data_IF_873716659348
#
_entry.id   IF_873716659348
#
_cell.length_a   1.000
_cell.length_b   1.000
_cell.length_c   1.000
_cell.angle_alpha   90.00
_cell.angle_beta   90.00
_cell.angle_gamma   90.00
#
_symmetry.space_group_name_H-M   'P 1'
#
loop_
_entity.id
_entity.type
_entity.pdbx_description
1 polymer ?
#
# COMPACT_ATOMS: atom_id res chain seq x y z
N UNK A 1 4.28 1.85 17.38
CA UNK A 1 3.55 1.71 15.93
C UNK A 1 2.54 0.44 15.79
N UNK A 2 1.52 0.45 15.83
CA UNK A 2 0.54 -0.76 15.77
C UNK A 2 0.76 -1.64 14.06
N UNK A 3 0.21 -3.01 14.90
CA UNK A 3 0.15 -3.89 13.99
C UNK A 3 -0.61 -3.71 12.78
N UNK A 4 -0.46 -4.10 11.35
CA UNK A 4 -1.16 -3.83 10.13
C UNK A 4 -1.14 -5.34 9.83
N UNK A 5 -2.44 -6.06 10.19
CA UNK A 5 -2.48 -6.78 9.56
C UNK A 5 -3.35 -7.15 7.77
N UNK A 6 -2.75 -7.26 7.15
CA UNK A 6 -2.77 -6.75 5.63
C UNK A 6 -2.24 -8.21 4.77
N UNK A 7 -3.36 -8.35 3.75
CA UNK A 7 -2.72 -9.55 2.94
C UNK A 7 -3.22 -8.96 1.06
N UNK A 8 -2.50 -8.77 0.23
CA UNK A 8 -2.50 -8.69 -0.68
C UNK A 8 -2.68 -9.96 -1.86
N UNK A 9 -3.60 -9.77 -2.88
CA UNK A 9 -4.20 -10.24 -3.72
C UNK A 9 -4.16 -9.83 -5.23
N UNK A 10 -3.10 -10.64 -5.98
CA UNK A 10 -2.90 -10.29 -7.36
C UNK A 10 -3.73 -11.30 -8.10
N UNK A 11 -3.72 -11.13 -9.67
CA UNK A 11 -4.39 -11.69 -10.71
C UNK A 11 -6.20 -11.80 -10.62
N UNK A 12 -6.60 -10.45 -10.20
CA UNK A 12 -8.01 -10.45 -9.74
C UNK A 12 -8.50 -9.94 -10.74
N UNK A 13 -9.89 -10.46 -11.70
CA UNK A 13 -11.31 -9.91 -11.98
C UNK A 13 -11.82 -8.81 -11.46
N UNK A 14 -11.19 -7.57 -11.48
CA UNK A 14 -12.03 -6.23 -10.71
C UNK A 14 -13.24 -6.26 -11.01
N UNK A 15 -13.87 -6.66 -12.06
CA UNK A 15 -15.39 -6.55 -12.31
C UNK A 15 -15.91 -7.32 -11.76
N UNK A 16 -15.84 -8.64 -11.73
CA UNK A 16 -16.56 -9.96 -10.96
C UNK A 16 -15.99 -8.94 -9.31
N UNK A 17 -15.37 -8.91 -9.15
CA UNK A 17 -14.67 -8.64 -7.27
C UNK A 17 -15.70 -7.14 -7.55
N UNK A 18 -15.85 -6.30 -7.55
CA UNK A 18 -16.37 -5.03 -7.22
C UNK A 18 -18.33 -5.70 -7.74
N UNK A 19 -18.46 -6.96 -8.43
CA UNK A 19 -19.88 -7.21 -7.91
C UNK A 19 -19.96 -8.05 -7.11
N UNK A 20 -18.97 -8.72 -6.24
CA UNK A 20 -18.77 -9.43 -5.07
C UNK A 20 -19.01 -8.50 -4.01
N UNK A 21 -18.36 -7.40 -4.11
CA UNK A 21 -18.46 -6.40 -3.15
C UNK A 21 -19.73 -5.70 -2.46
N UNK A 22 -20.33 -5.63 -3.81
CA UNK A 22 -21.78 -5.50 -3.69
C UNK A 22 -22.90 -6.13 -3.31
N UNK A 23 -22.30 -7.24 -3.91
CA UNK A 23 -23.65 -8.55 -3.41
C UNK A 23 -23.20 -8.57 -1.89
N UNK A 24 -22.51 -8.45 -1.22
CA UNK A 24 -21.99 -9.10 0.08
C UNK A 24 -22.64 -7.46 0.83
N UNK A 25 -22.52 -6.44 0.28
CA UNK A 25 -23.34 -5.44 1.18
C UNK A 25 -21.56 -4.22 1.18
N UNK A 26 -20.68 -4.34 1.05
CA UNK A 26 -19.92 -3.96 1.19
C UNK A 26 -20.10 -2.25 0.94
N UNK A 27 -19.44 -1.03 1.49
CA UNK A 27 -19.74 0.36 1.28
C UNK A 27 -18.60 0.68 0.73
N UNK A 28 -18.76 1.41 -0.73
CA UNK A 28 -17.78 2.64 -1.19
C UNK A 28 -17.52 3.24 -0.55
N UNK A 29 -16.20 3.77 -0.07
CA UNK A 29 -16.08 4.76 1.17
C UNK A 29 -15.85 5.75 0.20
N UNK A 30 -14.14 5.75 -0.87
CA UNK A 30 -13.92 6.40 -1.91
C UNK A 30 -14.07 6.08 -3.34
N UNK A 31 -14.50 6.22 -4.38
CA UNK A 31 -14.10 6.08 -5.68
C UNK A 31 -12.17 6.08 -6.03
N UNK A 32 -12.20 5.47 -7.25
CA UNK A 32 -11.05 5.30 -7.73
C UNK A 32 -10.55 6.99 -8.04
N UNK A 33 -9.00 7.21 -6.78
CA UNK A 33 -8.68 8.44 -7.00
C UNK A 33 -7.50 8.43 -6.83
N UNK A 34 -6.57 9.06 -7.33
CA UNK A 34 -4.93 9.27 -7.71
C UNK A 34 -4.57 10.19 -5.85
N UNK A 35 -3.71 8.84 -5.69
CA UNK A 35 -2.77 9.07 -4.20
C UNK A 35 -1.03 9.26 -5.20
N UNK A 36 -0.80 10.61 -4.10
CA UNK A 36 0.55 10.98 -4.09
C UNK A 36 1.44 10.89 -3.25
N UNK A 37 2.28 10.18 -2.88
CA UNK A 37 3.25 10.24 -2.07
C UNK A 37 4.95 10.80 -2.14
N UNK A 38 5.85 10.73 -0.96
CA UNK A 38 6.97 10.81 -0.91
C UNK A 38 7.92 10.51 -0.06
N UNK A 39 8.22 9.18 -0.16
CA UNK A 39 8.82 7.93 0.46
C UNK A 39 10.64 8.63 1.19
N UNK A 40 10.77 8.74 2.19
CA UNK A 40 11.76 8.87 3.08
C UNK A 40 12.93 7.78 3.90
N UNK A 41 13.60 7.60 3.82
CA UNK A 41 14.64 6.80 4.57
C UNK A 41 14.40 7.81 6.07
N UNK A 42 14.29 7.11 7.23
CA UNK A 42 14.20 7.49 8.84
C UNK A 42 15.69 7.92 8.79
N UNK A 43 15.70 9.03 10.14
CA UNK A 43 17.19 9.52 10.32
C UNK A 43 17.88 8.45 10.91
N UNK A 44 17.34 7.73 11.43
CA UNK A 44 18.13 6.24 12.27
C UNK A 44 18.26 5.35 11.57
N UNK A 45 18.92 4.04 11.53
CA UNK A 45 18.91 3.15 10.87
C UNK A 45 17.84 2.28 11.56
N UNK A 46 16.82 2.25 10.77
CA UNK A 46 15.66 1.34 11.25
C UNK A 46 15.72 0.22 9.88
N UNK A 47 15.88 -1.08 10.27
CA UNK A 47 15.77 -2.19 9.39
C UNK A 47 14.31 -2.01 8.95
N UNK A 48 14.05 -2.33 7.78
CA UNK A 48 12.82 -2.40 7.11
C UNK A 48 11.86 -0.95 7.34
N UNK A 49 12.25 0.16 7.74
CA UNK A 49 11.30 0.84 8.29
C UNK A 49 11.68 2.28 7.27
N UNK A 50 10.50 2.96 6.40
CA UNK A 50 10.50 4.05 6.17
C UNK A 50 9.58 4.70 6.77
N UNK A 51 9.44 6.68 6.05
CA UNK A 51 8.98 7.51 6.29
C UNK A 51 7.80 7.79 5.34
N UNK A 52 7.06 8.14 5.12
CA UNK A 52 5.70 8.99 4.31
C UNK A 52 4.61 9.90 4.75
N UNK A 53 5.00 10.61 3.31
CA UNK A 53 3.82 11.83 3.52
C UNK A 53 3.03 11.34 2.12
N UNK A 54 1.80 11.27 2.59
CA UNK A 54 1.13 10.90 1.37
C UNK A 54 -0.38 11.83 1.62
N UNK A 55 -0.68 12.14 0.38
CA UNK A 55 -2.12 13.07 -0.33
C UNK A 55 -2.57 12.08 -0.85
N UNK A 56 -3.94 11.75 0.04
CA UNK A 56 -4.97 10.60 -0.46
C UNK A 56 -5.93 10.94 -1.26
N UNK A 57 -5.97 12.52 -1.57
CA UNK A 57 -6.90 12.93 -2.12
C UNK A 57 -8.41 13.90 -1.16
N UNK A 58 -8.58 13.45 -0.31
CA UNK A 58 -9.61 13.40 0.66
C UNK A 58 -8.74 13.61 2.23
N UNK A 59 -7.62 13.52 1.92
CA UNK A 59 -6.75 13.84 3.52
C UNK A 59 -4.98 13.61 3.47
N UNK A 60 -4.23 13.77 4.11
CA UNK A 60 -3.09 14.25 3.41
C UNK A 60 -2.49 13.44 4.75
N UNK A 61 -1.52 12.57 4.90
CA UNK A 61 -1.09 11.75 6.21
C UNK A 61 0.67 11.78 6.04
N UNK A 62 1.02 11.47 6.70
CA UNK A 62 2.35 11.26 7.32
C UNK A 62 2.49 9.88 8.13
N UNK A 63 3.50 9.70 7.68
CA UNK A 63 3.73 8.11 8.72
C UNK A 63 5.13 7.18 8.80
N UNK A 64 5.25 6.40 9.50
CA UNK A 64 6.47 5.64 10.02
C UNK A 64 5.69 4.32 9.70
N UNK A 65 6.37 3.57 8.50
CA UNK A 65 5.75 1.77 8.43
C UNK A 65 7.12 1.12 8.48
N UNK A 66 6.95 -0.04 8.80
CA UNK A 66 8.22 -0.85 8.99
C UNK A 66 7.87 -1.97 8.99
N UNK A 67 8.45 -2.84 7.95
CA UNK A 67 8.15 -4.33 7.71
C UNK A 67 9.62 -5.46 7.83
N UNK A 68 9.52 -6.37 8.80
CA UNK A 68 10.60 -6.76 9.38
C UNK A 68 10.66 -8.40 8.81
N UNK A 69 9.64 -8.75 8.10
CA UNK A 69 9.55 -10.05 7.76
C UNK A 69 8.81 -10.41 6.45
N UNK A 70 8.14 -11.42 6.51
CA UNK A 70 7.41 -12.22 5.86
C UNK A 70 6.33 -12.53 6.12
N UNK A 71 5.22 -12.16 7.39
CA UNK A 71 4.22 -12.58 7.50
C UNK A 71 3.61 -11.77 7.97
N UNK A 72 2.08 -12.11 7.99
CA UNK A 72 1.21 -11.11 8.13
C UNK A 72 0.80 -10.07 9.24
N UNK A 73 1.92 -10.31 10.60
CA UNK A 73 1.96 -9.87 11.80
C UNK A 73 3.41 -9.04 11.92
N UNK A 74 4.00 -8.83 10.74
CA UNK A 74 5.45 -8.43 10.65
C UNK A 74 5.06 -6.50 10.19
N UNK A 75 4.19 -6.01 9.58
CA UNK A 75 4.04 -4.89 9.22
C UNK A 75 3.39 -4.21 10.46
N UNK A 76 3.79 -2.82 10.53
CA UNK A 76 3.57 -2.02 11.82
C UNK A 76 3.83 -0.59 10.92
N UNK A 77 2.73 0.50 11.96
CA UNK A 77 2.59 1.67 11.34
C UNK A 77 2.13 2.50 12.04
N UNK A 78 3.00 3.58 12.27
CA UNK A 78 1.92 5.12 13.01
C UNK A 78 1.72 5.92 12.18
N UNK A 79 0.72 6.08 11.80
CA UNK A 79 0.04 6.89 11.01
C UNK A 79 -0.63 8.57 11.72
N UNK A 80 -0.47 9.52 10.90
CA UNK A 80 -0.89 11.14 11.51
C UNK A 80 -1.38 11.46 10.40
N UNK A 81 -2.59 12.34 10.60
CA UNK A 81 -3.37 13.04 9.50
C UNK A 81 -2.54 14.32 10.15
N UNK A 82 -2.58 15.27 9.29
CA UNK A 82 -1.65 16.34 8.73
C UNK A 82 -2.63 17.32 7.75
N UNK A 83 -2.36 18.80 7.95
CA UNK A 83 -3.07 19.74 7.02
C UNK A 83 -2.27 20.07 5.74
N UNK A 84 -0.50 19.89 5.58
CA UNK A 84 -0.42 20.24 4.67
C UNK A 84 0.88 19.07 3.73
N UNK A 85 0.66 18.92 2.58
CA UNK A 85 1.68 17.94 1.84
C UNK A 85 3.38 18.52 2.05
N UNK A 86 3.35 20.08 1.87
CA UNK A 86 4.62 20.24 1.45
C UNK A 86 5.21 20.52 2.88
N UNK A 87 4.41 21.14 3.86
CA UNK A 87 4.84 21.24 5.44
C UNK A 87 5.24 19.79 5.75
N UNK A 88 4.65 18.96 5.83
CA UNK A 88 4.91 17.14 5.89
C UNK A 88 6.62 17.24 5.56
N UNK A 89 6.39 17.10 4.46
CA UNK A 89 7.43 16.55 3.11
C UNK A 89 8.72 17.18 4.11
N UNK A 90 9.11 18.77 4.21
CA UNK A 90 9.68 19.66 4.99
C UNK A 90 10.20 19.04 6.66
N UNK A 91 8.98 19.02 7.26
CA UNK A 91 9.29 18.48 8.63
C UNK A 91 10.06 16.96 8.62
N UNK A 92 10.23 16.33 7.25
CA UNK A 92 10.56 15.16 7.37
C UNK A 92 11.74 15.21 7.23
N UNK A 93 12.80 15.92 6.01
CA UNK A 93 13.53 16.65 6.12
C UNK A 93 14.24 17.38 7.36
N UNK A 94 13.73 18.14 7.90
CA UNK A 94 14.20 18.98 8.94
C UNK A 94 14.93 17.89 10.13
N UNK A 95 14.14 16.54 10.46
CA UNK A 95 14.44 15.83 11.10
C UNK A 95 15.54 14.87 10.65
N UNK A 96 15.69 14.50 9.35
CA UNK A 96 16.96 14.43 9.42
C UNK A 96 16.52 13.04 8.12
N UNK A 97 15.34 13.14 8.33
CA UNK A 97 14.90 11.90 7.08
C UNK A 97 15.57 12.06 5.51
N UNK A 98 15.66 11.10 4.48
CA UNK A 98 16.46 11.54 3.55
C UNK A 98 15.69 10.87 2.60
N UNK A 99 14.89 11.77 1.73
CA UNK A 99 14.11 11.58 0.33
C UNK A 99 14.63 10.53 -0.56
N UNK A 100 13.78 9.62 -0.72
CA UNK A 100 13.88 8.62 -1.52
C UNK A 100 13.39 8.01 -2.62
N UNK A 101 12.12 8.73 -2.94
CA UNK A 101 11.43 8.37 -3.95
C UNK A 101 10.14 9.25 -3.71
N UNK A 102 9.41 9.73 -4.98
CA UNK A 102 7.93 10.17 -5.14
C UNK A 102 7.31 9.18 -5.80
N UNK A 103 6.17 8.69 -5.35
CA UNK A 103 5.33 7.74 -6.01
C UNK A 103 4.14 8.33 -6.35
N UNK A 104 3.15 7.64 -7.13
CA UNK A 104 1.78 7.63 -7.58
C UNK A 104 1.24 5.92 -7.40
N UNK A 105 0.38 6.06 -7.10
CA UNK A 105 -0.92 4.99 -7.71
C UNK A 105 -2.25 5.74 -7.70
N UNK A 106 -2.83 4.79 -8.19
CA UNK A 106 -4.87 4.86 -8.37
C UNK A 106 -5.46 4.03 -6.63
N UNK A 107 -6.38 4.52 -5.99
CA UNK A 107 -7.12 3.56 -4.82
C UNK A 107 -8.38 4.02 -5.03
N UNK A 108 -9.09 2.62 -5.02
CA UNK A 108 -10.42 2.84 -4.61
C UNK A 108 -10.57 2.03 -3.44
N UNK A 109 -11.57 2.36 -2.55
CA UNK A 109 -11.77 1.88 -1.03
C UNK A 109 -12.90 1.63 -0.78
N UNK A 110 -13.23 0.69 -0.37
CA UNK A 110 -14.22 -0.14 0.20
C UNK A 110 -14.44 -1.17 1.86
N UNK A 111 -15.44 -0.58 2.83
CA UNK A 111 -15.32 -1.11 3.57
C UNK A 111 -16.10 -2.15 3.76
N UNK A 112 -16.25 -3.58 3.91
CA UNK A 112 -16.85 -4.65 4.12
C UNK A 112 -16.76 -4.90 6.08
N UNK A 113 -17.84 -5.18 6.27
CA UNK A 113 -17.68 -5.06 8.32
C UNK A 113 -16.65 -4.18 9.11
N UNK A 114 -16.14 -4.45 9.57
CA UNK A 114 -14.79 -4.01 10.13
C UNK A 114 -13.49 -3.86 9.33
N UNK A 115 -12.97 -4.09 7.77
CA UNK A 115 -11.94 -4.81 7.29
C UNK A 115 -11.75 -3.82 6.19
N UNK A 116 -10.99 -2.75 5.71
CA UNK A 116 -10.59 -2.10 4.58
C UNK A 116 -10.44 -2.94 3.56
N UNK A 117 -10.63 -2.88 2.41
CA UNK A 117 -10.73 -3.39 1.28
C UNK A 117 -10.40 -2.35 -0.24
N UNK A 118 -8.58 -2.78 -0.66
CA UNK A 118 -8.60 -1.81 -1.63
C UNK A 118 -8.12 -2.11 -2.76
N UNK A 119 -8.57 -1.41 -3.81
CA UNK A 119 -8.42 -2.15 -5.19
C UNK A 119 -7.57 -0.80 -5.57
N UNK A 120 -6.00 -1.56 -5.47
CA UNK A 120 -4.75 -0.43 -6.26
C UNK A 120 -4.53 -0.77 -7.26
N UNK A 121 -3.90 0.09 -7.75
CA UNK A 121 -3.72 0.28 -9.37
C UNK A 121 -1.94 1.00 -9.17
N UNK A 122 -0.98 0.48 -9.30
CA UNK A 122 0.27 1.28 -9.46
C UNK A 122 1.10 1.55 -11.17
N UNK A 123 1.44 2.31 -11.10
CA UNK A 123 2.06 2.78 -12.78
C UNK A 123 3.02 1.38 -12.44
N UNK A 124 3.03 0.58 -13.83
CA UNK A 124 3.43 -0.36 -14.44
C UNK A 124 2.75 -2.25 -13.86
N UNK A 125 1.67 -2.23 -13.38
CA UNK A 125 1.39 -2.96 -12.57
C UNK A 125 -0.46 -3.24 -13.24
N UNK A 126 -0.75 -3.96 -13.22
CA UNK A 126 -2.00 -4.33 -13.33
C UNK A 126 -2.31 -3.83 -11.80
N UNK A 127 -3.98 -4.17 -11.61
CA UNK A 127 -4.30 -3.71 -9.82
C UNK A 127 -4.86 -4.80 -9.75
N UNK A 128 -4.49 -4.83 -7.67
CA UNK A 128 -4.60 -5.96 -7.31
C UNK A 128 -5.29 -5.46 -5.93
N UNK A 129 -6.03 -6.54 -5.39
CA UNK A 129 -6.64 -5.96 -3.41
C UNK A 129 -6.05 -6.06 -2.86
N UNK A 130 -6.31 -5.11 -1.62
CA UNK A 130 -5.44 -5.46 -0.30
C UNK A 130 -6.56 -5.67 0.30
N UNK A 131 -6.22 -6.14 1.40
CA UNK A 131 -7.36 -6.71 2.70
C UNK A 131 -6.71 -6.66 3.73
N UNK A 132 -7.21 -5.56 4.57
CA UNK A 132 -6.86 -4.90 6.12
C UNK A 132 -8.18 -4.94 7.42
N UNK A 133 -7.52 -5.67 8.36
CA UNK A 133 -8.71 -6.09 9.73
C UNK A 133 -7.56 -5.84 10.49
N UNK A 134 -8.39 -5.83 11.86
CA UNK A 134 -7.61 -5.69 13.19
C UNK A 134 -6.87 -7.01 13.72
N UNK A 135 -6.91 -8.13 12.94
CA UNK A 135 -6.50 -9.88 13.13
C UNK A 135 -5.94 -9.97 12.03
N UNK A 136 -4.93 -11.57 11.60
CA UNK A 136 -4.95 -12.25 10.56
C UNK A 136 -6.28 -13.12 10.72
N UNK A 137 -6.70 -13.61 11.88
CA UNK A 137 -8.12 -14.03 11.46
C UNK A 137 -9.40 -13.64 11.14
N UNK A 138 -9.34 -12.50 10.74
CA UNK A 138 -10.41 -10.98 10.14
C UNK A 138 -10.18 -10.85 9.05
N UNK A 139 -8.79 -10.92 8.73
CA UNK A 139 -8.35 -10.56 7.07
C UNK A 139 -8.44 -11.70 6.50
N UNK A 140 -8.21 -13.20 7.22
CA UNK A 140 -8.09 -14.72 6.33
C UNK A 140 -9.88 -15.03 6.12
N UNK A 141 -10.90 -14.07 7.37
CA UNK A 141 -12.45 -14.81 6.78
C UNK A 141 -13.10 -13.67 6.26
N UNK A 142 -12.56 -12.56 6.12
CA UNK A 142 -12.62 -11.55 4.90
C UNK A 142 -12.31 -11.43 4.15
N UNK A 143 -11.13 -12.54 3.83
CA UNK A 143 -10.68 -12.74 2.20
C UNK A 143 -11.74 -13.75 1.57
N UNK A 144 -11.99 -14.67 2.02
CA UNK A 144 -12.94 -16.28 1.92
C UNK A 144 -14.37 -15.67 1.77
N UNK A 145 -14.75 -14.66 2.37
CA UNK A 145 -16.11 -14.16 2.22
C UNK A 145 -16.44 -13.59 0.95
N UNK A 146 -14.92 -12.86 0.07
CA UNK A 146 -14.89 -12.12 -0.68
C UNK A 146 -14.23 -13.09 -2.23
N UNK A 147 -14.89 -14.29 -1.85
CA UNK A 147 -13.90 -15.55 -2.64
C UNK A 147 -12.14 -15.48 -2.88
N UNK A 148 -10.99 -14.78 -2.17
CA UNK A 148 -10.12 -14.83 -2.43
C UNK A 148 -9.85 -15.64 -1.77
N UNK A 149 -8.79 -16.45 -2.50
CA UNK A 149 -7.80 -17.49 -1.70
C UNK A 149 -6.77 -16.79 -0.64
N UNK A 150 -6.82 -17.19 0.43
CA UNK A 150 -6.08 -16.62 1.21
C UNK A 150 -4.59 -17.07 1.63
N UNK A 151 -4.75 -18.18 1.29
CA UNK A 151 -3.32 -19.34 0.99
C UNK A 151 -2.46 -18.25 -0.22
N UNK A 152 -2.80 -17.60 -0.75
CA UNK A 152 -2.15 -16.66 -2.25
C UNK A 152 -1.81 -15.47 -1.61
N UNK A 153 -2.08 -14.99 -0.18
CA UNK A 153 -2.14 -14.03 0.05
C UNK A 153 -0.68 -13.53 -0.02
N UNK A 154 -0.22 -12.59 -0.25
CA UNK A 154 1.05 -11.80 0.03
C UNK A 154 1.01 -10.69 1.01
N UNK A 155 2.47 -10.79 1.93
CA UNK A 155 2.59 -9.96 3.08
C UNK A 155 3.68 -9.21 2.71
N UNK A 156 3.63 -7.76 3.18
CA UNK A 156 4.63 -7.03 2.72
C UNK A 156 4.38 -5.70 1.82
N UNK A 157 5.14 -5.13 1.32
CA UNK A 157 4.80 -3.58 0.74
C UNK A 157 4.90 -3.88 -1.16
N UNK A 158 4.48 -3.06 -2.07
CA UNK A 158 4.05 -3.02 -3.33
C UNK A 158 5.18 -3.91 -3.94
N UNK A 159 6.56 -3.78 -3.31
CA UNK A 159 7.85 -4.25 -3.90
C UNK A 159 7.49 -5.88 -4.28
N UNK A 160 6.95 -6.33 -3.70
CA UNK A 160 6.50 -7.91 -3.69
C UNK A 160 5.78 -8.01 -4.71
N UNK A 161 4.86 -7.12 -5.10
CA UNK A 161 4.09 -7.33 -6.60
C UNK A 161 4.68 -6.81 -7.74
N UNK A 162 5.95 -5.86 -7.80
CA UNK A 162 6.80 -5.46 -8.78
C UNK A 162 7.65 -6.97 -9.33
N UNK A 163 8.29 -7.13 -8.24
CA UNK A 163 9.00 -8.62 -8.02
C UNK A 163 8.40 -9.90 -8.90
N UNK A 164 7.41 -10.20 -8.28
CA UNK A 164 5.90 -11.30 -9.24
C UNK A 164 5.79 -10.74 -10.64
N UNK A 165 5.17 -9.47 -10.92
CA UNK A 165 5.14 -9.50 -12.45
C UNK A 165 5.75 -8.74 -13.20
N UNK A 166 6.96 -7.94 -12.74
CA UNK A 166 8.02 -7.53 -13.39
C UNK A 166 9.39 -7.98 -13.08
N UNK A 167 9.62 -9.12 -12.53
CA UNK A 167 10.88 -9.42 -12.32
C UNK A 167 11.55 -8.91 -11.37
N UNK A 168 11.23 -7.21 -10.98
CA UNK A 168 12.14 -6.23 -10.23
C UNK A 168 12.06 -6.61 -8.60
N UNK A 169 13.36 -6.60 -9.10
CA UNK A 169 14.18 -7.11 -7.54
C UNK A 169 13.76 -5.66 -6.54
N UNK A 170 13.36 -5.98 -4.89
CA UNK A 170 12.87 -5.22 -4.32
C UNK A 170 13.99 -3.96 -4.18
N UNK A 171 14.81 -4.28 -3.70
CA UNK A 171 16.03 -3.44 -3.52
C UNK A 171 16.22 -2.38 -4.95
N UNK A 172 15.83 -2.78 -6.02
CA UNK A 172 15.82 -1.79 -6.89
C UNK A 172 14.61 -0.55 -6.98
N UNK A 173 13.44 -1.22 -6.38
CA UNK A 173 12.06 -0.23 -6.22
C UNK A 173 12.35 0.09 -5.21
N UNK A 174 12.65 -0.05 -4.31
CA UNK A 174 12.98 0.72 -2.76
C UNK A 174 14.36 1.56 -2.85
N UNK A 175 15.13 1.41 -3.26
CA UNK A 175 16.38 2.24 -3.56
C UNK A 175 17.45 2.82 -4.40
N UNK A 176 16.18 2.35 -5.65
CA UNK A 176 17.36 3.03 -6.79
C UNK A 176 16.25 3.15 -8.25
N UNK A 177 14.58 3.72 -7.34
CA UNK A 177 13.97 3.86 -8.24
C UNK A 177 13.19 5.21 -7.77
N UNK A 178 13.51 6.88 -8.04
CA UNK A 178 13.61 7.53 -7.37
C UNK A 178 12.12 7.92 -8.05
N UNK A 179 11.09 7.83 -8.88
CA UNK A 179 10.30 8.06 -9.62
C UNK A 179 8.97 6.96 -9.90
N UNK A 180 8.01 6.96 -8.96
CA UNK A 180 7.05 5.88 -9.60
C UNK A 180 6.01 6.28 -9.65
N UNK A 181 5.76 6.95 -11.18
CA UNK A 181 4.67 7.82 -11.33
C UNK A 181 4.06 7.06 -12.99
N UNK A 182 2.59 7.23 -13.02
CA UNK A 182 2.09 6.85 -14.21
C UNK A 182 2.55 7.45 -15.66
N UNK A 183 3.35 8.39 -15.72
CA UNK A 183 4.12 8.95 -16.72
C UNK A 183 5.54 8.32 -17.14
N UNK A 184 5.79 8.15 -15.52
CA UNK A 184 7.19 7.29 -15.74
C UNK A 184 7.13 6.21 -14.76
N UNK A 185 6.56 5.40 -15.69
CA UNK A 185 5.97 3.35 -14.91
C UNK A 185 7.66 2.85 -14.86
N UNK A 186 8.06 1.96 -13.79
CA UNK A 186 8.93 1.11 -13.76
C UNK A 186 8.71 0.25 -15.03
N UNK A 187 9.88 -0.62 -15.55
CA UNK A 187 9.43 -1.23 -16.76
C UNK A 187 9.76 -2.68 -16.30
N UNK A 188 9.68 -3.70 -16.86
CA UNK A 188 10.10 -4.83 -17.19
C UNK A 188 11.77 -4.98 -16.69
N UNK A 189 11.84 -5.83 -15.51
CA UNK A 189 13.32 -5.73 -15.41
C UNK A 189 13.94 -6.97 -16.22
N UNK A 190 14.64 -7.01 -17.18
CA UNK A 190 15.91 -7.64 -17.95
C UNK A 190 17.08 -8.27 -17.57
#
# INVERSE_FOLDING_TARGET
MDIEFEATFIDIDLDIFRKKLKSVGAELINPERLMKRVVFDPPQDMAGAWLRVRDEGDKITMSIKQVTGNKIDEQKETELIIDNFEEGVKFLESIGGKKKSYQENKRESWLYREAKIEIDTWPGLESFVEVEAKSEKMVKSISEDLGLDFSKGLFGSVEIVYKIKLGIPPKVINDETPEITFENPPLQYK
#
